data_IF_008064733338
#
_entry.id   IF_008064733338
#
_cell.length_a   1.000
_cell.length_b   1.000
_cell.length_c   1.000
_cell.angle_alpha   90.00
_cell.angle_beta   90.00
_cell.angle_gamma   90.00
#
_symmetry.space_group_name_H-M   'P 1'
#
loop_
_entity.id
_entity.type
_entity.pdbx_description
1 polymer ?
#
# COMPACT_ATOMS: atom_id res chain seq x y z
N UNK A 1 7.31 -8.54 -18.12
CA UNK A 1 7.98 -7.84 -16.87
C UNK A 1 8.49 -6.84 -16.89
N UNK A 2 8.15 -5.77 -15.20
CA UNK A 2 8.69 -4.42 -15.13
C UNK A 2 10.40 -4.22 -15.00
N UNK A 3 10.66 -3.65 -16.12
CA UNK A 3 12.18 -3.61 -16.31
C UNK A 3 12.94 -2.66 -14.99
N UNK A 4 11.69 -2.17 -14.22
CA UNK A 4 12.52 -1.42 -13.24
C UNK A 4 12.31 -1.97 -12.24
N UNK A 5 11.42 -3.11 -11.66
CA UNK A 5 11.63 -4.06 -10.93
C UNK A 5 12.53 -4.92 -10.72
N UNK A 6 13.17 -5.38 -12.14
CA UNK A 6 14.04 -6.19 -12.11
C UNK A 6 15.58 -5.44 -12.07
N UNK A 7 15.77 -4.23 -11.79
CA UNK A 7 16.83 -3.78 -11.64
C UNK A 7 16.50 -3.10 -9.72
N UNK A 8 15.63 -2.84 -9.45
CA UNK A 8 15.52 -2.69 -8.06
C UNK A 8 15.59 -3.67 -7.19
N UNK A 9 14.99 -5.19 -8.26
CA UNK A 9 15.41 -6.37 -7.20
C UNK A 9 17.07 -6.81 -7.38
N UNK A 10 18.28 -6.33 -8.56
CA UNK A 10 19.65 -6.54 -8.54
C UNK A 10 20.32 -6.20 -7.32
N UNK A 11 19.63 -4.61 -7.13
CA UNK A 11 19.93 -3.76 -6.13
C UNK A 11 19.53 -4.17 -4.63
N UNK A 12 18.65 -4.49 -4.48
CA UNK A 12 18.07 -5.81 -3.15
C UNK A 12 16.89 -6.15 -3.34
N UNK A 13 17.37 -8.02 -2.86
CA UNK A 13 16.71 -8.72 -3.16
C UNK A 13 15.42 -8.59 -2.55
N UNK A 14 15.44 -7.83 -1.43
CA UNK A 14 13.81 -7.54 -1.00
C UNK A 14 13.51 -7.32 -1.24
N UNK A 15 13.21 -6.35 -2.95
CA UNK A 15 12.28 -5.95 -3.38
C UNK A 15 11.18 -6.74 -4.45
N UNK A 16 10.15 -6.66 -3.41
CA UNK A 16 9.03 -7.57 -4.26
C UNK A 16 7.51 -6.77 -5.24
N UNK A 17 8.03 -5.54 -4.74
CA UNK A 17 6.59 -4.39 -5.67
C UNK A 17 7.70 -3.59 -6.26
N UNK A 18 6.67 -2.59 -7.36
CA UNK A 18 7.05 -1.24 -7.71
C UNK A 18 5.14 -0.92 -7.18
N UNK A 19 5.48 0.31 -6.49
CA UNK A 19 4.13 1.21 -6.55
C UNK A 19 4.24 2.19 -7.28
N UNK A 20 3.01 2.97 -7.78
CA UNK A 20 2.76 4.16 -8.87
C UNK A 20 1.82 4.82 -8.67
N UNK A 21 1.26 5.91 -7.96
CA UNK A 21 -0.18 6.58 -7.73
C UNK A 21 0.31 7.71 -8.99
N UNK A 22 -0.43 7.67 -9.86
CA UNK A 22 -0.03 9.24 -11.21
C UNK A 22 -1.11 10.34 -10.15
N UNK A 23 -0.27 11.50 -10.14
CA UNK A 23 -0.37 12.75 -9.70
C UNK A 23 0.36 13.46 -8.40
N UNK A 24 0.78 12.13 -8.07
CA UNK A 24 1.69 12.07 -6.36
C UNK A 24 3.22 11.64 -7.44
N UNK A 25 4.08 12.00 -5.48
CA UNK A 25 5.39 11.33 -5.87
C UNK A 25 6.00 10.30 -5.39
N UNK A 26 3.96 9.21 -5.42
CA UNK A 26 4.69 7.91 -4.82
C UNK A 26 4.82 7.30 -6.23
N UNK A 27 6.28 6.96 -6.05
CA UNK A 27 6.62 6.16 -7.67
C UNK A 27 8.17 5.37 -7.07
N UNK A 28 7.94 4.74 -6.26
CA UNK A 28 8.96 3.37 -5.95
C UNK A 28 8.93 2.27 -5.29
N UNK A 29 10.12 1.47 -4.79
CA UNK A 29 9.74 -0.19 -4.94
C UNK A 29 9.69 -0.46 -3.67
N UNK A 30 8.82 -0.89 -3.35
CA UNK A 30 8.50 -2.20 -2.58
C UNK A 30 8.90 -3.18 -1.51
N UNK A 31 9.34 -2.90 -0.88
CA UNK A 31 10.62 -3.85 0.57
C UNK A 31 9.72 -4.61 0.80
N UNK A 32 9.96 -5.96 1.11
CA UNK A 32 8.97 -7.14 2.24
C UNK A 32 10.60 -7.79 2.93
N UNK A 33 10.18 -7.91 4.57
CA UNK A 33 11.37 -8.69 4.79
C UNK A 33 10.44 -9.91 5.71
N UNK A 34 11.09 -10.74 6.67
CA UNK A 34 10.56 -11.41 7.59
C UNK A 34 10.01 -11.27 8.54
N UNK A 35 9.24 -9.53 8.76
CA UNK A 35 9.00 -8.68 9.94
C UNK A 35 8.21 -7.39 9.44
N UNK A 36 8.06 -6.38 10.34
CA UNK A 36 7.31 -5.14 9.86
C UNK A 36 8.38 -4.20 10.53
N UNK A 37 9.09 -4.63 10.95
CA UNK A 37 10.30 -3.41 11.93
C UNK A 37 11.27 -3.03 10.94
N UNK A 38 12.16 -4.37 10.20
CA UNK A 38 13.52 -4.50 9.59
C UNK A 38 13.30 -2.77 8.41
N UNK A 39 12.16 -2.64 8.05
CA UNK A 39 12.20 -1.55 7.09
C UNK A 39 11.88 0.14 7.55
N UNK A 40 11.03 -0.34 8.98
CA UNK A 40 10.70 0.56 9.35
C UNK A 40 11.45 1.98 9.66
N UNK A 41 13.15 1.58 10.01
CA UNK A 41 14.36 2.58 10.02
C UNK A 41 15.65 2.18 8.44
N UNK A 42 14.91 1.69 7.77
CA UNK A 42 15.96 1.54 6.51
C UNK A 42 15.77 2.03 5.12
N UNK A 43 16.19 2.54 4.50
CA UNK A 43 15.93 3.17 3.09
C UNK A 43 16.06 1.50 2.11
N UNK A 44 15.54 1.72 0.79
CA UNK A 44 15.18 0.80 0.05
C UNK A 44 16.49 0.12 -0.65
N UNK A 45 17.56 0.31 0.03
CA UNK A 45 18.65 -0.66 0.08
C UNK A 45 19.15 -1.20 1.04
N UNK A 46 18.36 -1.27 2.29
CA UNK A 46 18.56 -1.50 3.58
C UNK A 46 19.44 -1.17 4.25
N UNK A 47 19.97 0.18 4.05
CA UNK A 47 21.04 1.28 4.98
C UNK A 47 20.25 1.66 5.92
N UNK A 48 20.71 1.83 6.77
CA UNK A 48 19.78 2.50 8.02
C UNK A 48 19.32 4.19 7.19
N UNK A 49 18.53 4.58 8.12
CA UNK A 49 17.62 5.77 7.50
C UNK A 49 16.43 5.96 8.18
N UNK A 50 16.33 6.83 9.13
CA UNK A 50 15.24 7.57 10.12
C UNK A 50 13.65 7.42 9.57
N UNK A 51 13.55 8.25 8.33
CA UNK A 51 12.57 7.59 7.08
C UNK A 51 12.12 6.56 6.58
N UNK A 52 13.10 5.86 6.63
CA UNK A 52 12.60 4.30 6.01
C UNK A 52 12.20 3.80 4.85
N UNK A 53 11.58 3.15 4.20
CA UNK A 53 11.05 2.92 2.80
C UNK A 53 9.39 2.11 3.44
N UNK A 54 8.70 2.55 1.94
CA UNK A 54 7.77 2.12 1.67
C UNK A 54 7.92 0.36 1.84
N UNK A 55 7.28 -0.57 2.50
CA UNK A 55 7.14 -1.90 2.41
C UNK A 55 6.05 -3.07 2.62
N UNK A 56 5.74 -4.11 2.09
CA UNK A 56 4.90 -4.61 2.04
C UNK A 56 4.60 -5.36 3.70
N UNK A 57 3.47 -5.26 4.09
CA UNK A 57 3.23 -6.42 5.30
C UNK A 57 3.88 -7.59 4.90
N UNK A 58 4.73 -8.41 5.91
CA UNK A 58 5.28 -9.39 5.78
C UNK A 58 4.46 -10.95 5.88
N UNK A 59 3.14 -11.07 5.86
CA UNK A 59 2.49 -11.90 6.20
C UNK A 59 1.43 -12.06 4.40
N UNK A 60 2.14 -10.88 3.47
CA UNK A 60 1.05 -10.60 2.53
C UNK A 60 2.35 -11.62 1.53
N UNK A 61 1.14 -12.22 0.42
CA UNK A 61 1.58 -12.97 -0.67
C UNK A 61 1.42 -12.51 -2.05
N UNK A 62 2.95 -12.55 -2.68
CA UNK A 62 3.16 -11.62 -3.75
C UNK A 62 3.95 -12.36 -4.53
N UNK A 63 4.14 -13.24 -4.43
CA UNK A 63 5.34 -14.41 -5.23
C UNK A 63 4.94 -14.76 -6.58
N UNK A 64 5.98 -14.61 -7.81
CA UNK A 64 5.30 -15.28 -8.88
C UNK A 64 4.73 -16.46 -9.03
N UNK A 65 3.65 -16.44 -9.83
CA UNK A 65 2.76 -17.83 -9.70
C UNK A 65 1.56 -17.81 -8.70
N UNK A 66 1.71 -17.36 -7.43
CA UNK A 66 0.81 -17.55 -6.36
C UNK A 66 -0.22 -16.09 -6.56
N UNK A 67 -1.65 -16.67 -6.24
CA UNK A 67 -2.31 -15.54 -6.24
C UNK A 67 -2.43 -14.60 -4.80
N UNK A 68 -2.12 -13.74 -4.92
CA UNK A 68 -2.06 -12.27 -4.18
C UNK A 68 -2.94 -12.51 -3.20
N UNK A 69 -2.61 -12.34 -2.13
CA UNK A 69 -3.61 -11.71 -0.83
C UNK A 69 -4.37 -10.81 -1.19
N UNK A 70 -5.68 -11.25 -0.38
CA UNK A 70 -7.11 -10.26 -0.39
C UNK A 70 -7.22 -9.09 -0.37
N UNK A 71 -5.81 -8.90 1.08
CA UNK A 71 -5.78 -7.34 1.22
C UNK A 71 -4.17 -7.18 1.30
N UNK A 72 -3.54 -6.48 0.04
CA UNK A 72 -2.30 -6.17 0.31
C UNK A 72 -1.73 -4.76 1.05
N UNK A 73 -1.26 -5.22 2.01
CA UNK A 73 -1.14 -3.86 2.93
C UNK A 73 0.36 -3.60 2.91
N UNK A 74 0.30 -2.26 2.50
CA UNK A 74 1.81 -1.37 2.43
C UNK A 74 1.77 -0.18 3.11
N UNK A 75 3.11 -0.42 4.00
CA UNK A 75 3.39 1.17 4.60
C UNK A 75 4.29 2.01 4.28
N UNK A 76 4.06 2.75 4.74
CA UNK A 76 5.19 4.08 4.51
C UNK A 76 4.71 5.17 4.83
N UNK A 77 6.06 6.03 5.95
CA UNK A 77 5.82 7.36 6.51
C UNK A 77 5.65 8.50 6.49
N UNK A 78 4.76 9.30 6.81
CA UNK A 78 4.77 10.65 6.57
C UNK A 78 5.49 11.38 7.59
N UNK A 79 6.55 12.32 6.89
CA UNK A 79 7.48 13.21 7.75
C UNK A 79 7.07 14.67 7.41
N UNK A 80 7.14 15.70 8.51
CA UNK A 80 6.88 17.08 8.53
C UNK A 80 7.97 17.82 7.68
N UNK A 81 9.47 17.42 7.66
CA UNK A 81 10.33 17.81 7.21
C UNK A 81 10.39 17.86 5.55
N UNK A 82 10.53 19.20 5.49
CA UNK A 82 10.25 20.27 4.00
C UNK A 82 11.13 19.93 2.76
N UNK A 83 12.32 19.04 3.35
CA UNK A 83 13.14 18.26 2.32
C UNK A 83 12.66 16.81 1.72
N UNK A 84 11.92 16.14 2.99
CA UNK A 84 11.26 14.51 2.64
C UNK A 84 10.17 14.72 1.55
N UNK A 85 10.19 14.05 0.42
CA UNK A 85 9.29 13.85 -0.97
C UNK A 85 9.03 12.39 -0.95
N UNK A 86 9.44 11.33 0.02
CA UNK A 86 9.42 10.29 -0.48
C UNK A 86 8.41 9.43 0.61
N UNK A 87 8.03 7.77 0.51
CA UNK A 87 6.88 7.73 1.30
C UNK A 87 5.82 7.76 1.28
N UNK A 88 4.88 7.73 2.31
CA UNK A 88 3.36 8.12 2.08
C UNK A 88 2.81 9.48 1.89
N UNK A 89 3.50 10.49 2.26
CA UNK A 89 3.61 11.77 2.14
C UNK A 89 2.30 12.18 1.48
N UNK A 90 2.07 12.13 0.04
CA UNK A 90 1.43 12.47 -0.85
C UNK A 90 0.08 11.90 -0.68
N UNK A 91 -0.19 10.64 0.07
CA UNK A 91 -1.50 10.28 0.65
C UNK A 91 -2.23 11.05 1.25
N UNK A 92 -1.34 12.13 1.52
CA UNK A 92 -2.43 13.20 2.49
C UNK A 92 -3.33 13.85 1.50
N UNK A 93 -3.07 13.80 0.23
CA UNK A 93 -3.63 14.97 -0.73
C UNK A 93 -5.10 14.20 -1.16
N UNK A 94 -5.51 12.99 -0.80
CA UNK A 94 -6.74 12.17 -0.60
C UNK A 94 -7.70 12.89 0.34
N UNK A 95 -6.97 13.23 1.50
CA UNK A 95 -8.23 13.93 2.22
C UNK A 95 -9.03 15.26 1.22
N UNK A 96 -8.98 15.55 -0.07
CA UNK A 96 -9.38 16.11 -0.69
C UNK A 96 -10.01 15.49 -1.57
N UNK A 97 -11.60 15.25 -1.78
CA UNK A 97 -12.64 14.49 -2.19
C UNK A 97 -11.79 14.45 -3.97
N UNK A 98 -12.25 15.84 -4.66
CA UNK A 98 -11.59 15.88 -5.74
C UNK A 98 -10.65 15.15 -6.31
N UNK A 99 -9.35 15.64 -5.74
CA UNK A 99 -8.14 14.73 -5.70
C UNK A 99 -8.49 13.67 -5.89
N UNK A 100 -8.98 12.38 -4.76
CA UNK A 100 -8.97 11.31 -5.36
C UNK A 100 -9.96 10.82 -7.00
N UNK A 101 -10.83 12.06 -7.04
CA UNK A 101 -12.06 11.74 -8.36
C UNK A 101 -10.93 11.90 -10.09
N UNK A 102 -9.88 12.73 -9.21
CA UNK A 102 -9.53 12.91 -10.48
C UNK A 102 -7.50 12.01 -10.89
N UNK A 103 -7.54 11.50 -9.52
CA UNK A 103 -6.23 10.15 -9.36
C UNK A 103 -6.64 9.40 -8.75
N UNK A 104 -7.97 8.02 -9.61
CA UNK A 104 -8.61 6.66 -8.79
C UNK A 104 -7.45 5.94 -9.01
N UNK A 105 -6.33 6.15 -9.65
CA UNK A 105 -6.00 4.67 -10.08
C UNK A 105 -4.26 4.56 -9.00
N UNK A 106 -4.52 3.38 -8.39
CA UNK A 106 -2.83 2.78 -7.92
C UNK A 106 -2.33 1.60 -8.40
N UNK A 107 -0.96 1.77 -9.36
CA UNK A 107 -0.63 0.40 -9.62
C UNK A 107 0.63 -0.25 -8.94
N UNK A 108 0.31 -1.44 -8.93
CA UNK A 108 1.53 -2.49 -8.27
C UNK A 108 1.90 -3.39 -9.50
N UNK A 109 3.26 -3.14 -9.62
CA UNK A 109 3.80 -3.77 -10.23
C UNK A 109 4.48 -5.17 -10.10
N UNK A 110 4.24 -6.41 -10.23
CA UNK A 110 4.77 -7.19 -9.61
C UNK A 110 5.61 -8.19 -10.88
N UNK A 111 6.44 -9.33 -10.45
CA UNK A 111 7.12 -10.11 -11.19
C UNK A 111 6.64 -10.89 -12.54
N UNK A 112 5.41 -10.76 -12.22
CA UNK A 112 4.83 -11.37 -13.42
C UNK A 112 3.22 -10.77 -13.71
N UNK A 113 2.69 -9.85 -12.96
CA UNK A 113 1.88 -9.15 -13.48
C UNK A 113 2.03 -7.59 -13.15
N UNK A 114 0.59 -7.00 -13.61
CA UNK A 114 0.41 -5.62 -12.81
C UNK A 114 -0.64 -5.08 -12.77
N UNK A 115 -1.22 -4.88 -11.31
CA UNK A 115 -2.33 -4.62 -10.52
C UNK A 115 -2.46 -3.59 -10.35
N UNK A 116 -3.99 -2.96 -11.04
CA UNK A 116 -4.89 -2.48 -11.12
C UNK A 116 -5.91 -1.70 -9.80
N UNK A 117 -5.61 -0.94 -9.17
CA UNK A 117 -6.29 -0.78 -7.97
C UNK A 117 -7.49 0.61 -7.85
N UNK A 118 -8.19 0.63 -7.44
CA UNK A 118 -9.20 2.01 -7.86
C UNK A 118 -9.66 2.21 -6.44
N UNK A 119 -9.41 3.84 -6.27
CA UNK A 119 -9.53 4.10 -4.52
C UNK A 119 -10.99 3.95 -4.35
N UNK A 120 -11.30 3.35 -3.04
CA UNK A 120 -12.77 3.35 -2.67
C UNK A 120 -12.62 3.79 -1.64
N UNK A 121 -12.12 4.22 -0.86
CA UNK A 121 -11.77 4.71 1.33
C UNK A 121 -10.88 5.58 0.96
N UNK A 122 -11.06 6.63 1.90
CA UNK A 122 -10.05 7.00 2.53
C UNK A 122 -10.63 7.49 3.96
N UNK A 123 -9.50 6.78 5.12
CA UNK A 123 -10.21 7.22 6.76
C UNK A 123 -8.90 6.83 7.70
N UNK A 124 -9.02 8.08 8.58
CA UNK A 124 -8.33 8.06 9.56
C UNK A 124 -8.93 6.80 11.03
N UNK A 125 -7.95 5.85 11.25
CA UNK A 125 -8.03 4.48 11.98
C UNK A 125 -7.17 4.99 13.03
N UNK A 126 -7.60 4.17 14.28
CA UNK A 126 -6.77 4.28 15.73
C UNK A 126 -6.50 2.86 15.48
N UNK A 127 -5.22 3.07 15.25
CA UNK A 127 -3.83 2.04 15.47
C UNK A 127 -3.82 1.14 16.98
N UNK A 128 -4.30 1.68 18.04
CA UNK A 128 -4.50 0.76 19.52
C UNK A 128 -5.99 -0.05 18.95
N UNK A 129 -7.13 0.28 17.87
CA UNK A 129 -8.67 -0.09 18.23
C UNK A 129 -8.60 -1.07 16.99
N UNK A 130 -8.40 -0.67 16.12
CA UNK A 130 -8.36 -0.49 14.64
C UNK A 130 -7.66 -1.92 14.21
N UNK A 131 -6.72 -2.77 14.78
CA UNK A 131 -6.14 -3.52 14.16
C UNK A 131 -6.50 -4.45 12.95
N UNK A 132 -8.08 -4.77 13.22
CA UNK A 132 -8.22 -5.64 12.47
C UNK A 132 -8.51 -5.29 11.27
N UNK A 133 -8.42 -4.28 10.54
CA UNK A 133 -8.62 -4.26 9.31
C UNK A 133 -6.81 -4.73 8.81
N UNK A 134 -5.52 -4.76 9.50
CA UNK A 134 -4.61 -5.35 9.17
C UNK A 134 -4.36 -6.99 8.89
N UNK A 135 -5.28 -7.22 8.26
CA UNK A 135 -4.87 -8.57 7.70
C UNK A 135 -5.13 -8.95 6.42
N UNK A 136 -4.16 -9.54 5.76
CA UNK A 136 -3.64 -9.80 4.52
C UNK A 136 -4.75 -10.89 3.57
N UNK A 137 -4.68 -12.21 4.61
CA UNK A 137 -5.70 -12.91 3.73
C UNK A 137 -7.31 -13.24 5.06
N UNK A 138 -8.12 -12.42 5.50
CA UNK A 138 -9.23 -12.47 6.07
C UNK A 138 -9.76 -13.53 5.58
N UNK A 139 -10.56 -13.80 6.27
CA UNK A 139 -12.27 -15.38 5.87
C UNK A 139 -13.16 -14.34 5.06
N UNK A 140 -14.05 -14.51 5.03
CA UNK A 140 -15.62 -13.78 4.18
C UNK A 140 -16.23 -12.62 5.23
N UNK A 141 -16.12 -13.35 6.36
CA UNK A 141 -16.87 -12.55 7.03
C UNK A 141 -15.80 -11.01 7.69
N UNK A 142 -14.56 -11.87 8.08
CA UNK A 142 -13.75 -10.27 8.54
C UNK A 142 -13.41 -9.78 7.83
N UNK A 143 -13.26 -10.03 6.33
CA UNK A 143 -12.66 -9.04 5.01
C UNK A 143 -14.09 -8.21 4.98
N UNK A 144 -15.69 -8.80 5.16
CA UNK A 144 -16.84 -7.63 5.14
C UNK A 144 -16.43 -7.37 6.06
N UNK A 145 -15.98 -7.19 7.29
CA UNK A 145 -15.51 -6.17 8.61
C UNK A 145 -14.96 -4.81 8.15
N UNK A 146 -13.78 -5.68 7.07
CA UNK A 146 -13.26 -4.13 6.79
C UNK A 146 -13.43 -3.36 5.84
N UNK A 147 -14.18 -3.95 4.50
CA UNK A 147 -14.97 -3.27 3.96
C UNK A 147 -15.89 -2.03 4.65
N UNK A 148 -16.59 -2.93 5.31
CA UNK A 148 -17.97 -1.90 5.92
C UNK A 148 -17.30 -0.76 6.79
N UNK A 149 -16.12 -1.26 7.61
CA UNK A 149 -15.65 0.34 8.56
C UNK A 149 -14.78 1.22 7.89
N UNK A 150 -14.12 0.37 6.50
CA UNK A 150 -13.66 1.47 5.34
C UNK A 150 -14.14 2.47 4.60
N UNK A 151 -15.61 1.76 4.37
CA UNK A 151 -16.68 2.51 3.85
C UNK A 151 -17.44 3.46 5.13
N UNK A 152 -17.92 3.17 5.85
CA UNK A 152 -18.14 3.75 7.30
C UNK A 152 -17.13 4.88 8.03
N UNK A 153 -15.67 4.48 7.82
CA UNK A 153 -14.84 5.54 7.90
C UNK A 153 -14.65 6.75 7.24
N UNK A 154 -15.03 6.34 5.27
CA UNK A 154 -14.94 7.28 4.53
C UNK A 154 -15.95 8.69 4.55
N UNK A 155 -15.72 9.60 4.63
CA UNK A 155 -16.76 10.92 4.45
C UNK A 155 -17.07 10.91 3.06
N UNK A 156 -16.60 10.08 2.07
CA UNK A 156 -16.58 10.79 1.05
C UNK A 156 -17.27 9.35 0.14
N UNK A 157 -18.01 9.39 -1.00
CA UNK A 157 -18.40 8.50 -1.75
C UNK A 157 -17.80 8.37 -3.54
N UNK A 158 -16.99 7.42 -3.37
CA UNK A 158 -15.97 7.64 -4.93
C UNK A 158 -17.15 6.61 -6.15
N UNK A 159 -18.35 6.31 -5.30
CA UNK A 159 -18.71 5.06 -6.09
C UNK A 159 -18.58 3.99 -6.94
N UNK A 160 -17.57 3.32 -5.71
CA UNK A 160 -17.18 2.08 -6.02
C UNK A 160 -17.78 1.20 -5.36
N UNK A 161 -18.16 -0.20 -5.87
CA UNK A 161 -18.85 -1.39 -5.09
C UNK A 161 -17.99 -2.05 -4.33
N UNK A 162 -17.56 -2.08 -3.15
CA UNK A 162 -16.64 -3.68 -3.23
C UNK A 162 -17.36 -4.74 -2.78
N UNK A 163 -17.14 -5.54 -2.58
CA UNK A 163 -17.24 -6.99 -2.11
C UNK A 163 -16.68 -7.75 -2.03
N UNK A 164 -16.82 -9.25 -0.97
CA UNK A 164 -15.52 -10.08 -0.65
C UNK A 164 -15.11 -10.65 -1.70
N UNK A 165 -15.16 -10.88 -2.97
CA UNK A 165 -15.09 -10.95 -4.57
C UNK A 165 -13.61 -10.37 -4.84
N UNK A 166 -13.53 -8.93 -4.82
CA UNK A 166 -12.71 -8.23 -4.64
C UNK A 166 -11.57 -8.57 -3.98
N UNK A 167 -9.86 -8.10 -4.29
CA UNK A 167 -9.17 -7.82 -3.70
C UNK A 167 -9.02 -6.70 -4.00
N UNK A 168 -8.17 -5.98 -2.24
CA UNK A 168 -8.07 -4.63 -2.04
C UNK A 168 -6.67 -4.59 -1.87
N UNK A 169 -6.03 -3.32 -1.73
CA UNK A 169 -4.73 -2.30 -1.83
C UNK A 169 -5.46 -1.73 -0.30
N UNK A 170 -4.37 -1.70 0.74
CA UNK A 170 -4.55 -1.01 2.02
C UNK A 170 -3.34 -0.10 2.20
N UNK A 171 -3.00 1.33 2.08
CA UNK A 171 -1.76 1.96 2.07
C UNK A 171 -2.07 2.39 3.60
N UNK A 172 -1.29 2.21 4.45
CA UNK A 172 -1.28 2.56 6.07
C UNK A 172 -0.21 3.77 5.69
N UNK A 173 0.10 5.03 6.56
CA UNK A 173 1.10 5.76 7.44
C UNK A 173 1.06 6.27 8.18
#
# INVERSE_FOLDING_TARGET
>A
PDERLAAAQKENPDTVALITIPGTNIDAPVQQYGDNDYYLRRDEKGTEDYHGCIYADYVCRMDSGVKVSRNLIFYGHTFTDEDYTGGFEDLHNYRVFEFGQENPYIYVSLADEKLTYQIFSVWVCDAKTDTDCIQADPDDAAFQQILDKAVAGCAFDYGVDVTTDDHILTLST
#
